data_IF_839916385988
#
_entry.id   IF_839916385988
#
_cell.length_a   1.000
_cell.length_b   1.000
_cell.length_c   1.000
_cell.angle_alpha   90.00
_cell.angle_beta   90.00
_cell.angle_gamma   90.00
#
_symmetry.space_group_name_H-M   'P 1'
#
loop_
_entity.id
_entity.type
_entity.pdbx_description
1 polymer ?
#
# COMPACT_ATOMS: atom_id res chain seq x y z
N UNK A 1 37.61 -37.18 -13.06
CA UNK A 1 37.86 -37.92 -11.65
C UNK A 1 36.91 -37.86 -10.17
N UNK A 2 36.55 -36.53 -10.38
CA UNK A 2 35.07 -36.49 -9.39
C UNK A 2 34.19 -36.97 -9.57
N UNK A 3 33.21 -37.30 -10.58
CA UNK A 3 31.94 -38.28 -11.02
C UNK A 3 32.24 -39.87 -11.04
N UNK A 4 33.54 -40.18 -11.03
CA UNK A 4 33.49 -41.82 -10.93
C UNK A 4 34.28 -41.69 -9.29
N UNK A 5 34.12 -41.00 -8.63
CA UNK A 5 34.11 -41.00 -7.16
C UNK A 5 33.13 -40.91 -6.54
N UNK A 6 32.02 -40.23 -7.07
CA UNK A 6 30.60 -39.65 -6.86
C UNK A 6 29.78 -40.94 -7.03
N UNK A 7 30.15 -41.91 -7.51
CA UNK A 7 29.43 -42.90 -8.70
C UNK A 7 29.87 -44.16 -7.46
N UNK A 8 31.00 -43.96 -6.81
CA UNK A 8 31.68 -45.07 -6.27
C UNK A 8 31.41 -44.66 -4.80
N UNK A 9 31.13 -43.79 -4.31
CA UNK A 9 30.97 -43.24 -3.30
C UNK A 9 30.14 -41.93 -2.88
N UNK A 10 28.71 -42.18 -2.78
CA UNK A 10 27.74 -40.94 -2.95
C UNK A 10 27.46 -40.28 -1.72
N UNK A 11 27.47 -41.52 -0.88
CA UNK A 11 27.62 -40.66 0.49
C UNK A 11 28.14 -39.59 1.18
N UNK A 12 29.27 -40.26 0.98
CA UNK A 12 30.82 -39.36 1.32
C UNK A 12 30.64 -37.90 0.79
N UNK A 13 30.19 -38.03 -0.37
CA UNK A 13 30.44 -36.77 -1.54
C UNK A 13 29.76 -35.83 -1.03
N UNK A 14 28.14 -36.65 -0.81
CA UNK A 14 26.59 -36.15 -0.30
C UNK A 14 26.87 -34.83 0.80
N UNK A 15 28.02 -35.27 1.65
CA UNK A 15 28.16 -34.18 2.87
C UNK A 15 28.82 -33.17 2.58
N UNK A 16 30.00 -33.36 1.89
CA UNK A 16 30.52 -32.44 1.55
C UNK A 16 30.08 -31.25 0.52
N UNK A 17 29.24 -32.19 -0.62
CA UNK A 17 28.03 -31.11 -1.66
C UNK A 17 27.25 -30.54 -0.76
N UNK A 18 26.75 -30.70 0.35
CA UNK A 18 25.60 -30.23 0.93
C UNK A 18 26.66 -28.95 2.04
N UNK A 19 27.54 -28.95 2.01
CA UNK A 19 28.73 -27.99 2.72
C UNK A 19 28.90 -26.73 1.69
N UNK A 20 29.65 -27.50 0.57
CA UNK A 20 30.29 -26.10 -0.54
C UNK A 20 28.58 -25.53 -0.99
N UNK A 21 27.47 -26.39 -1.13
CA UNK A 21 26.23 -25.77 -1.49
C UNK A 21 26.11 -24.61 -0.80
N UNK A 22 25.74 -25.11 0.68
CA UNK A 22 25.83 -23.86 1.72
C UNK A 22 26.86 -22.96 1.79
N UNK A 23 27.68 -22.91 1.61
CA UNK A 23 28.86 -21.90 1.17
C UNK A 23 28.77 -21.15 -0.25
N UNK A 24 28.33 -21.64 -1.01
CA UNK A 24 27.80 -21.06 -2.52
C UNK A 24 26.57 -20.56 -2.03
N UNK A 25 25.32 -20.67 -1.41
CA UNK A 25 23.96 -20.11 -1.19
C UNK A 25 24.87 -18.92 -0.32
N UNK A 26 25.76 -19.08 0.24
CA UNK A 26 25.55 -18.12 1.43
C UNK A 26 26.38 -16.58 0.98
N UNK A 27 27.09 -17.21 -0.54
CA UNK A 27 27.88 -16.24 -0.96
C UNK A 27 27.26 -15.05 -2.20
N UNK A 28 26.03 -15.88 -2.79
CA UNK A 28 25.21 -15.39 -4.09
C UNK A 28 26.05 -16.28 -5.31
N UNK A 29 27.20 -17.02 -4.94
CA UNK A 29 28.17 -18.11 -6.33
C UNK A 29 26.97 -19.11 -6.27
N UNK A 30 26.42 -18.42 -7.44
CA UNK A 30 25.61 -19.49 -8.84
C UNK A 30 26.28 -20.43 -9.58
N UNK A 31 27.80 -19.96 -10.05
CA UNK A 31 28.88 -21.14 -10.77
C UNK A 31 29.13 -22.43 -9.66
N UNK A 32 29.19 -22.30 -8.34
CA UNK A 32 29.38 -23.56 -7.72
C UNK A 32 28.51 -24.25 -7.73
N UNK A 33 27.12 -23.83 -7.99
CA UNK A 33 25.94 -24.29 -7.91
C UNK A 33 25.42 -25.53 -9.18
N UNK A 34 26.06 -24.42 -10.25
CA UNK A 34 25.62 -25.21 -11.62
C UNK A 34 26.60 -25.95 -11.86
N UNK A 35 27.92 -26.38 -11.09
CA UNK A 35 29.06 -27.41 -11.28
C UNK A 35 28.14 -28.15 -10.31
N UNK A 36 27.72 -28.13 -9.44
CA UNK A 36 26.58 -29.02 -8.32
C UNK A 36 25.45 -29.06 -9.03
N UNK A 37 24.85 -28.79 -9.23
CA UNK A 37 23.69 -29.25 -10.23
C UNK A 37 23.39 -30.88 -11.39
N UNK A 38 24.85 -30.60 -11.54
CA UNK A 38 25.32 -31.86 -12.61
C UNK A 38 25.37 -33.46 -11.52
N UNK A 39 25.21 -32.74 -10.63
CA UNK A 39 25.16 -34.24 -9.52
C UNK A 39 23.60 -34.58 -9.18
N UNK A 40 22.77 -33.55 -9.10
CA UNK A 40 21.11 -34.33 -8.90
C UNK A 40 20.97 -34.03 -7.59
N UNK A 41 21.68 -32.97 -6.62
CA UNK A 41 21.27 -32.55 -5.23
C UNK A 41 20.15 -31.67 -5.44
N UNK A 42 19.34 -32.14 -4.61
CA UNK A 42 18.22 -31.85 -4.63
C UNK A 42 18.19 -31.42 -3.21
N UNK A 43 17.71 -30.06 -2.90
CA UNK A 43 17.02 -28.99 -1.61
C UNK A 43 16.33 -29.85 -0.85
N UNK A 44 16.39 -30.58 0.01
CA UNK A 44 15.78 -30.90 1.57
C UNK A 44 15.11 -30.00 2.00
N UNK A 45 15.38 -28.57 2.39
CA UNK A 45 15.40 -27.22 3.07
C UNK A 45 14.84 -26.23 2.24
N UNK A 46 13.88 -25.54 2.78
CA UNK A 46 13.92 -23.99 2.23
C UNK A 46 14.97 -22.81 3.05
N UNK A 47 15.70 -23.49 4.13
CA UNK A 47 16.55 -22.28 4.48
C UNK A 47 17.36 -21.64 3.63
N UNK A 48 18.22 -22.29 2.68
CA UNK A 48 18.83 -21.17 1.55
C UNK A 48 17.64 -20.53 0.55
N UNK A 49 16.51 -20.40 0.60
CA UNK A 49 15.99 -19.82 -0.55
C UNK A 49 15.49 -18.23 0.78
N UNK A 50 14.81 -18.87 2.38
CA UNK A 50 14.90 -18.21 3.40
C UNK A 50 16.00 -16.87 3.69
N UNK A 51 17.30 -17.83 3.59
CA UNK A 51 18.68 -16.64 3.29
C UNK A 51 18.89 -15.91 1.85
N UNK A 52 18.69 -16.36 1.08
CA UNK A 52 18.45 -15.50 -0.01
C UNK A 52 17.56 -14.40 -0.35
N UNK A 53 16.22 -14.20 0.14
CA UNK A 53 15.40 -13.59 0.16
C UNK A 53 15.43 -12.54 1.51
N UNK A 54 16.19 -12.75 2.91
CA UNK A 54 16.64 -12.13 3.62
C UNK A 54 17.55 -10.77 3.18
N UNK A 55 18.69 -11.24 2.59
CA UNK A 55 19.30 -10.87 2.04
C UNK A 55 19.07 -10.19 0.63
N UNK A 56 18.07 -10.06 0.15
CA UNK A 56 17.52 -9.38 -1.37
C UNK A 56 18.57 -9.84 -2.93
N UNK A 57 18.90 -11.01 -2.64
CA UNK A 57 19.17 -12.03 -3.62
C UNK A 57 18.62 -12.42 -4.65
N UNK A 58 17.96 -11.42 -5.62
CA UNK A 58 16.81 -11.74 -6.72
C UNK A 58 17.40 -12.78 -7.40
N UNK A 59 18.55 -12.64 -7.73
CA UNK A 59 19.76 -13.74 -8.83
C UNK A 59 19.42 -15.13 -8.23
N UNK A 60 19.75 -14.83 -6.83
CA UNK A 60 19.70 -16.26 -6.14
C UNK A 60 17.84 -16.96 -5.90
N UNK A 61 17.55 -16.34 -5.96
CA UNK A 61 16.30 -16.60 -5.97
C UNK A 61 15.93 -16.91 -7.25
N UNK A 62 15.78 -16.30 -8.58
CA UNK A 62 16.24 -16.81 -10.14
C UNK A 62 16.66 -18.08 -9.96
N UNK A 63 17.53 -18.14 -9.87
CA UNK A 63 18.86 -19.67 -9.83
C UNK A 63 17.82 -20.83 -9.03
N UNK A 64 17.37 -20.67 -8.07
CA UNK A 64 16.36 -21.71 -7.47
C UNK A 64 15.00 -21.87 -8.33
N UNK A 65 14.62 -20.92 -8.91
CA UNK A 65 13.62 -20.89 -9.45
C UNK A 65 13.84 -22.08 -10.88
N UNK A 66 14.81 -21.18 -12.00
CA UNK A 66 14.90 -22.38 -12.53
C UNK A 66 15.40 -23.46 -12.85
N UNK A 67 16.25 -24.03 -11.57
CA UNK A 67 16.73 -25.28 -11.36
C UNK A 67 15.16 -26.08 -10.34
N UNK A 68 14.13 -25.49 -10.57
CA UNK A 68 12.56 -26.30 -10.43
C UNK A 68 12.97 -26.52 -8.81
N UNK A 69 13.49 -26.01 -8.05
CA UNK A 69 13.48 -25.58 -6.39
C UNK A 69 12.27 -25.33 -6.13
N UNK A 70 11.68 -25.65 -4.84
CA UNK A 70 10.40 -25.26 -4.55
C UNK A 70 10.34 -24.24 -3.75
N UNK A 71 9.79 -22.69 -4.19
CA UNK A 71 9.54 -22.01 -3.63
C UNK A 71 8.66 -21.78 -3.27
N UNK A 72 7.90 -22.48 -1.95
CA UNK A 72 6.41 -22.86 -1.79
C UNK A 72 6.46 -22.17 -0.37
N UNK A 73 7.30 -21.79 0.39
CA UNK A 73 7.21 -21.30 1.72
C UNK A 73 5.96 -20.19 1.73
N UNK A 74 5.35 -20.05 1.83
CA UNK A 74 4.13 -18.91 2.77
C UNK A 74 4.73 -18.04 3.19
N UNK A 75 5.39 -17.89 4.20
CA UNK A 75 6.42 -16.81 4.72
C UNK A 75 7.24 -15.75 4.11
N UNK A 76 8.08 -16.23 3.01
CA UNK A 76 9.19 -15.70 2.22
C UNK A 76 8.49 -14.49 1.74
N UNK A 77 7.13 -13.85 1.72
CA UNK A 77 6.74 -12.55 1.56
C UNK A 77 7.24 -11.61 2.74
N UNK A 78 6.72 -11.91 4.56
CA UNK A 78 7.07 -11.49 5.52
C UNK A 78 8.50 -11.32 5.73
N UNK A 79 9.35 -12.37 5.47
CA UNK A 79 10.65 -12.35 5.26
C UNK A 79 11.44 -11.36 4.58
N UNK A 80 11.33 -11.08 3.60
CA UNK A 80 11.22 -9.91 2.41
C UNK A 80 11.16 -8.68 3.20
N UNK A 81 9.74 -8.14 3.78
CA UNK A 81 9.56 -7.28 4.41
C UNK A 81 10.13 -6.94 5.13
N UNK A 82 10.26 -7.83 6.57
CA UNK A 82 11.37 -7.96 7.64
C UNK A 82 12.54 -7.35 7.28
N UNK A 83 13.27 -7.66 6.28
CA UNK A 83 14.16 -7.50 5.66
C UNK A 83 14.96 -6.65 4.42
N UNK A 84 13.36 -5.75 4.43
CA UNK A 84 13.56 -4.70 3.49
C UNK A 84 13.64 -4.70 1.93
N UNK A 85 13.44 -5.70 1.65
CA UNK A 85 13.90 -6.18 0.27
C UNK A 85 12.82 -6.01 -0.81
N UNK A 86 12.75 -5.12 -0.98
CA UNK A 86 11.47 -4.56 -2.09
C UNK A 86 11.60 -4.96 -3.47
N UNK A 87 12.68 -5.44 -4.05
CA UNK A 87 13.12 -6.18 -5.13
C UNK A 87 12.35 -7.70 -5.04
N UNK A 88 12.81 -8.04 -3.73
CA UNK A 88 12.18 -9.46 -3.84
C UNK A 88 10.83 -9.75 -3.37
N UNK A 89 10.41 -8.83 -2.65
CA UNK A 89 8.99 -8.52 -2.92
C UNK A 89 8.28 -8.43 -3.99
N UNK A 90 8.57 -7.60 -4.63
CA UNK A 90 8.34 -7.60 -6.16
C UNK A 90 8.76 -9.25 -7.06
N UNK A 91 9.61 -9.26 -6.99
CA UNK A 91 10.27 -10.96 -7.39
C UNK A 91 8.89 -12.15 -6.83
N UNK A 92 9.03 -12.15 -5.46
CA UNK A 92 7.79 -12.94 -4.90
C UNK A 92 6.44 -12.62 -5.85
N UNK A 93 5.93 -11.99 -5.81
CA UNK A 93 4.94 -10.99 -6.30
C UNK A 93 4.44 -11.93 -7.86
N UNK A 94 5.55 -11.41 -8.68
CA UNK A 94 5.36 -12.05 -9.84
C UNK A 94 5.52 -13.60 -10.42
N UNK A 95 6.17 -14.38 -9.34
CA UNK A 95 5.80 -15.73 -8.72
C UNK A 95 4.76 -16.38 -8.38
N UNK A 96 3.97 -15.66 -8.28
CA UNK A 96 2.65 -15.92 -7.56
C UNK A 96 2.40 -15.77 -5.99
N UNK A 97 2.99 -15.12 -5.19
CA UNK A 97 2.69 -14.84 -3.56
C UNK A 97 2.08 -13.45 -3.94
N UNK A 98 1.08 -13.88 -2.93
CA UNK A 98 -0.16 -12.87 -2.96
C UNK A 98 0.11 -11.61 -1.61
N UNK A 99 0.31 -10.74 -1.85
CA UNK A 99 0.08 -9.42 -0.42
C UNK A 99 -1.23 -10.14 -0.02
N UNK A 100 -1.43 -10.85 1.19
CA UNK A 100 -2.93 -11.13 1.86
C UNK A 100 -3.36 -10.30 2.91
N UNK A 101 -2.54 -10.08 3.83
CA UNK A 101 -2.63 -9.31 5.19
C UNK A 101 -1.86 -8.19 5.00
N UNK A 102 -2.69 -7.51 5.98
CA UNK A 102 -2.01 -5.98 6.18
C UNK A 102 -1.16 -5.81 7.78
N UNK A 103 -0.90 -6.66 8.03
CA UNK A 103 0.13 -7.31 9.20
C UNK A 103 1.68 -6.53 8.02
N UNK A 104 1.90 -7.04 6.55
CA UNK A 104 2.78 -6.74 6.19
C UNK A 104 3.13 -5.13 5.99
N UNK A 105 2.03 -4.53 5.94
CA UNK A 105 1.60 -2.73 5.50
C UNK A 105 1.87 -2.29 6.90
N UNK A 106 1.61 -3.09 8.26
CA UNK A 106 2.16 -2.16 9.74
C UNK A 106 3.26 -2.60 9.96
N UNK A 107 3.61 -3.35 9.20
CA UNK A 107 5.99 -3.97 9.33
C UNK A 107 6.19 -2.72 8.62
N UNK A 108 5.98 -2.80 7.22
CA UNK A 108 6.59 -1.66 6.73
C UNK A 108 5.93 -0.17 7.00
N UNK A 109 5.06 -0.13 7.70
CA UNK A 109 4.76 1.10 8.14
C UNK A 109 5.87 1.69 9.37
N UNK A 110 5.92 0.64 10.69
CA UNK A 110 6.80 0.93 11.45
C UNK A 110 8.00 1.21 11.44
N UNK A 111 8.93 0.65 10.02
CA UNK A 111 10.20 1.31 9.43
C UNK A 111 10.51 2.37 8.78
N UNK A 112 9.48 3.08 8.40
CA UNK A 112 9.60 4.38 7.74
C UNK A 112 9.95 3.50 6.50
N UNK A 113 9.82 3.01 5.61
CA UNK A 113 9.87 2.05 4.37
C UNK A 113 8.68 2.56 3.40
N UNK A 114 8.89 4.03 3.72
CA UNK A 114 7.71 4.35 2.47
C UNK A 114 7.16 3.72 0.98
N UNK A 115 8.18 3.95 0.36
CA UNK A 115 8.24 2.84 -1.01
C UNK A 115 7.69 0.95 -0.95
N UNK A 116 7.94 0.23 0.25
CA UNK A 116 7.62 -0.69 0.67
C UNK A 116 5.88 -0.77 0.75
N UNK A 117 6.00 -0.14 1.69
CA UNK A 117 4.42 0.58 2.15
C UNK A 117 3.35 0.79 0.88
N UNK A 118 3.73 1.76 0.41
CA UNK A 118 2.89 1.85 -0.88
C UNK A 118 2.42 0.62 -1.82
N UNK A 119 3.56 -0.08 -1.74
CA UNK A 119 3.43 -1.46 -2.62
C UNK A 119 2.59 -1.74 -2.35
N UNK A 120 3.10 -2.35 -0.86
CA UNK A 120 1.94 -3.53 -0.27
C UNK A 120 0.31 -2.90 -0.17
N UNK A 121 0.33 -1.27 -0.03
CA UNK A 121 -1.31 -0.81 -0.13
C UNK A 121 -1.88 -0.82 -1.24
N UNK A 122 -0.96 -0.79 -2.29
CA UNK A 122 -1.07 -0.68 -3.99
C UNK A 122 -1.70 -2.37 -4.63
N UNK A 123 -0.98 -3.18 -4.12
CA UNK A 123 -0.85 -4.74 -4.40
C UNK A 123 -1.41 -5.22 -3.82
N UNK A 124 -1.77 -4.99 -2.18
CA UNK A 124 -2.59 -5.82 -1.17
C UNK A 124 -4.30 -5.68 -0.73
N UNK A 125 -4.47 -5.87 0.63
CA UNK A 125 -6.35 -6.03 0.61
C UNK A 125 -6.29 -4.85 0.80
N UNK A 126 -7.65 -3.77 0.88
CA UNK A 126 -8.25 -2.97 1.55
C UNK A 126 -7.55 -3.08 2.90
N UNK A 127 -7.60 -1.10 3.14
CA UNK A 127 -7.34 -1.12 4.49
C UNK A 127 -8.33 -1.11 5.49
N UNK A 128 -8.43 -1.94 6.52
CA UNK A 128 -8.94 -1.71 7.40
C UNK A 128 -9.12 -0.38 7.99
N UNK A 129 -10.24 -0.10 9.26
CA UNK A 129 -10.14 1.22 9.77
C UNK A 129 -8.92 1.39 10.92
N UNK A 130 -8.72 0.31 11.51
CA UNK A 130 -7.78 -0.22 13.10
C UNK A 130 -6.47 0.30 12.00
N UNK A 131 -6.07 -0.32 10.97
CA UNK A 131 -4.72 -0.53 9.86
C UNK A 131 -4.81 1.18 9.65
N UNK A 132 -5.41 1.87 9.37
CA UNK A 132 -5.79 3.35 9.06
C UNK A 132 -5.06 4.57 10.12
N UNK A 133 -6.02 3.70 11.17
CA UNK A 133 -5.36 4.57 11.98
C UNK A 133 -4.41 4.38 12.47
N UNK A 134 -3.42 3.37 12.69
CA UNK A 134 -2.02 3.06 13.29
C UNK A 134 -1.25 4.03 12.10
N UNK A 135 -1.19 3.50 11.55
CA UNK A 135 -0.65 4.15 9.97
C UNK A 135 -0.26 5.77 10.09
N UNK A 136 -1.80 6.41 9.96
CA UNK A 136 -2.13 8.06 9.65
C UNK A 136 -1.49 8.52 11.01
N UNK A 137 -2.51 8.33 11.80
CA UNK A 137 -2.41 9.06 13.44
C UNK A 137 -1.59 8.14 14.68
N UNK A 138 -0.78 7.14 14.06
CA UNK A 138 0.43 7.06 14.89
C UNK A 138 1.96 7.08 14.45
N UNK A 139 1.86 6.32 13.17
CA UNK A 139 2.76 6.19 12.49
C UNK A 139 3.07 7.59 11.64
N UNK A 140 1.99 8.72 11.39
CA UNK A 140 2.28 9.97 10.36
C UNK A 140 2.69 9.71 9.44
N UNK A 141 2.03 8.54 8.74
CA UNK A 141 2.20 8.14 7.41
C UNK A 141 1.17 8.71 6.44
N UNK A 142 0.37 10.14 6.72
CA UNK A 142 -1.01 10.72 6.11
C UNK A 142 -1.49 10.33 4.94
N UNK A 143 -0.14 10.28 4.02
CA UNK A 143 -0.48 9.83 2.51
C UNK A 143 -1.43 9.01 2.72
N UNK A 144 -1.21 7.80 3.08
CA UNK A 144 -1.66 6.69 2.94
C UNK A 144 -3.57 6.39 3.17
N UNK A 145 -3.96 7.60 3.29
CA UNK A 145 -5.64 7.94 3.53
C UNK A 145 -5.69 7.82 2.12
N UNK A 146 -4.85 8.41 1.24
CA UNK A 146 -5.45 7.74 -0.10
C UNK A 146 -5.74 6.66 -0.54
N UNK A 147 -5.92 5.66 0.07
CA UNK A 147 -6.10 4.23 -0.15
C UNK A 147 -7.55 4.27 0.75
N UNK A 148 -7.99 4.76 1.41
CA UNK A 148 -8.29 4.34 2.64
C UNK A 148 -10.05 4.79 2.45
N UNK A 149 -11.26 3.63 2.56
CA UNK A 149 -12.62 3.85 2.07
C UNK A 149 -13.17 5.48 2.57
N UNK A 150 -13.85 6.11 1.57
CA UNK A 150 -14.36 7.12 2.28
C UNK A 150 -14.89 7.51 3.86
N UNK A 151 -15.69 6.60 3.93
CA UNK A 151 -16.16 6.48 5.57
C UNK A 151 -15.05 6.12 6.17
N UNK A 152 -13.77 5.53 6.20
CA UNK A 152 -12.70 5.38 7.25
C UNK A 152 -12.10 6.35 7.29
N UNK A 153 -12.10 7.33 6.17
CA UNK A 153 -11.31 8.80 5.85
C UNK A 153 -12.28 9.39 6.84
N UNK A 154 -13.60 9.38 6.72
CA UNK A 154 -14.32 10.56 8.06
C UNK A 154 -13.98 9.66 9.08
N UNK A 155 -13.95 8.95 9.62
CA UNK A 155 -13.64 8.40 10.82
C UNK A 155 -12.09 8.80 10.99
N UNK A 156 -11.17 8.91 10.43
CA UNK A 156 -9.80 9.50 10.87
C UNK A 156 -9.93 10.73 10.99
N UNK A 157 -10.97 11.79 10.34
CA UNK A 157 -10.96 13.42 9.80
C UNK A 157 -11.71 13.39 11.82
N UNK A 158 -12.77 13.20 11.96
CA UNK A 158 -13.31 12.79 13.43
C UNK A 158 -12.34 12.39 14.59
N UNK A 159 -11.46 11.87 14.50
CA UNK A 159 -10.60 11.39 15.55
C UNK A 159 -9.38 12.26 15.88
N UNK A 160 -8.79 12.82 14.02
CA UNK A 160 -7.76 13.74 14.32
C UNK A 160 -8.52 14.88 14.92
N UNK A 161 -9.62 15.18 14.63
CA UNK A 161 -10.15 16.67 15.15
C UNK A 161 -10.14 16.80 16.95
N UNK A 162 -10.99 15.46 17.59
CA UNK A 162 -10.71 15.39 19.08
C UNK A 162 -9.59 15.47 19.45
N UNK A 163 -8.08 14.64 18.36
CA UNK A 163 -6.83 14.99 19.19
C UNK A 163 -6.21 16.37 18.79
N UNK A 164 -6.78 17.09 18.11
CA UNK A 164 -6.37 18.49 17.33
C UNK A 164 -5.00 18.26 16.50
N UNK A 165 -5.26 17.12 16.10
CA UNK A 165 -4.36 16.72 14.79
C UNK A 165 -4.63 17.67 13.61
N UNK A 166 -4.34 18.89 13.53
CA UNK A 166 -4.38 19.76 12.64
C UNK A 166 -3.79 19.13 10.92
N UNK A 167 -2.99 18.35 11.16
CA UNK A 167 -2.13 17.92 10.16
C UNK A 167 -2.79 16.93 9.20
N UNK A 168 -3.53 15.79 9.80
CA UNK A 168 -4.25 14.69 9.40
C UNK A 168 -5.53 15.44 8.62
N UNK A 169 -6.31 17.03 9.74
CA UNK A 169 -7.55 17.04 9.61
C UNK A 169 -7.23 17.80 7.94
N UNK A 170 -6.22 18.72 7.95
CA UNK A 170 -6.20 19.55 6.58
C UNK A 170 -5.48 18.58 5.18
N UNK A 171 -5.02 16.98 5.72
CA UNK A 171 -4.49 16.96 4.62
C UNK A 171 -5.45 16.19 3.82
N UNK A 172 -6.44 15.59 4.50
CA UNK A 172 -7.51 14.67 4.45
C UNK A 172 -8.77 15.13 3.71
N UNK A 173 -8.82 16.34 3.93
CA UNK A 173 -9.79 17.75 3.77
C UNK A 173 -9.17 18.19 2.21
N UNK A 174 -8.37 18.09 2.54
CA UNK A 174 -7.62 19.27 1.26
C UNK A 174 -7.52 17.95 -0.41
N UNK A 175 -7.41 16.50 0.44
CA UNK A 175 -7.08 15.76 -1.19
C UNK A 175 -8.49 14.63 -1.11
N UNK A 176 -9.56 15.26 0.00
CA UNK A 176 -11.03 14.18 -0.39
C UNK A 176 -12.01 15.28 -0.71
N UNK A 177 -12.60 14.64 -1.95
CA UNK A 177 -13.95 14.80 -1.60
C UNK A 177 -15.42 13.62 -1.14
N UNK A 178 -15.53 14.60 0.05
CA UNK A 178 -16.69 13.48 0.07
C UNK A 178 -17.96 13.94 -0.50
N UNK A 179 -18.47 12.52 -1.07
CA UNK A 179 -19.26 12.20 -1.10
C UNK A 179 -21.16 12.19 -0.30
N UNK A 180 -20.61 11.67 0.62
CA UNK A 180 -21.55 11.32 1.33
C UNK A 180 -21.93 12.57 2.24
N UNK A 181 -23.51 13.08 1.89
CA UNK A 181 -23.82 14.25 2.88
C UNK A 181 -24.04 13.51 4.56
N UNK A 182 -23.80 12.40 4.94
CA UNK A 182 -23.77 11.81 6.15
C UNK A 182 -22.42 12.13 6.91
N UNK A 183 -21.45 11.89 5.72
CA UNK A 183 -19.94 11.43 6.24
C UNK A 183 -19.46 13.65 6.60
N UNK A 184 -20.36 14.00 4.93
CA UNK A 184 -20.39 15.86 5.38
C UNK A 184 -20.84 16.61 6.70
N UNK A 185 -22.11 16.20 7.28
CA UNK A 185 -22.74 16.75 8.36
C UNK A 185 -22.13 16.01 9.85
N UNK A 186 -21.33 15.30 9.54
CA UNK A 186 -20.22 14.52 11.29
C UNK A 186 -19.28 15.17 11.07
N UNK A 187 -18.84 15.57 9.97
CA UNK A 187 -17.56 16.47 9.78
C UNK A 187 -17.62 17.85 10.15
N UNK A 188 -18.66 17.93 10.28
CA UNK A 188 -19.04 19.78 9.92
C UNK A 188 -19.61 19.59 11.73
N UNK A 189 -20.40 18.73 11.84
CA UNK A 189 -20.86 19.04 13.45
C UNK A 189 -19.84 18.97 14.66
N UNK A 190 -18.68 18.02 14.12
CA UNK A 190 -18.05 18.06 14.76
C UNK A 190 -16.59 19.09 14.87
N UNK A 191 -16.39 19.97 14.04
CA UNK A 191 -15.60 21.49 13.81
C UNK A 191 -16.80 22.62 14.52
N UNK A 192 -17.93 22.53 14.51
CA UNK A 192 -18.42 23.64 15.09
C UNK A 192 -18.52 22.95 16.60
N UNK A 193 -18.39 22.10 17.23
CA UNK A 193 -18.58 21.66 18.37
C UNK A 193 -16.96 21.74 19.41
N UNK A 194 -16.08 22.05 18.20
CA UNK A 194 -14.24 21.95 18.65
C UNK A 194 -14.27 23.31 19.22
N UNK A 195 -13.19 23.26 20.05
CA UNK A 195 -12.17 24.58 20.18
C UNK A 195 -12.59 25.86 19.84
N UNK A 196 -12.79 27.56 19.83
CA UNK A 196 -12.79 28.84 18.65
C UNK A 196 -11.39 28.22 18.18
N UNK A 197 -10.20 27.85 18.63
CA UNK A 197 -9.30 27.82 18.06
C UNK A 197 -8.67 26.83 17.03
N UNK A 198 -9.56 25.99 16.83
CA UNK A 198 -9.68 24.54 15.79
C UNK A 198 -10.76 25.28 14.56
N UNK A 199 -11.94 26.07 15.02
CA UNK A 199 -13.16 26.69 14.33
C UNK A 199 -11.71 27.96 13.33
N UNK A 200 -11.42 28.75 13.97
CA UNK A 200 -10.42 29.96 13.47
C UNK A 200 -9.70 29.40 12.63
N UNK A 201 -8.84 28.06 12.85
CA UNK A 201 -7.48 27.46 12.26
C UNK A 201 -8.44 27.01 10.62
N UNK A 202 -9.77 25.88 10.76
CA UNK A 202 -10.59 25.51 10.09
C UNK A 202 -10.96 27.05 8.86
N UNK A 203 -11.29 27.97 9.40
CA UNK A 203 -11.95 29.09 8.78
C UNK A 203 -10.25 29.64 7.81
N UNK A 204 -9.57 30.28 8.47
CA UNK A 204 -8.41 30.40 8.08
C UNK A 204 -7.58 29.35 6.56
N UNK A 205 -7.57 28.16 6.95
CA UNK A 205 -7.06 27.19 6.27
C UNK A 205 -7.69 26.59 4.78
N UNK A 206 -9.04 26.53 5.32
CA UNK A 206 -9.93 25.36 4.57
C UNK A 206 -10.84 26.25 3.80
N UNK A 207 -10.75 27.82 3.52
CA UNK A 207 -12.20 28.43 3.20
C UNK A 207 -11.27 28.00 1.73
N UNK A 208 -10.45 28.47 1.22
CA UNK A 208 -9.69 28.36 0.00
C UNK A 208 -9.73 27.23 -0.87
N UNK A 209 -9.91 25.77 -0.34
CA UNK A 209 -9.89 24.86 -0.41
C UNK A 209 -11.26 24.14 -1.16
N UNK A 210 -11.61 23.83 -2.60
CA UNK A 210 -12.82 23.81 -3.26
C UNK A 210 -13.39 22.28 -3.23
N UNK A 211 -12.74 21.87 -2.19
CA UNK A 211 -13.28 20.31 -1.92
C UNK A 211 -14.09 20.52 -0.68
N UNK A 212 -13.86 21.59 0.26
CA UNK A 212 -14.47 21.90 1.50
C UNK A 212 -15.34 23.40 1.42
N UNK A 213 -16.08 23.76 0.50
CA UNK A 213 -17.13 24.52 0.05
C UNK A 213 -18.63 24.35 0.36
N UNK A 214 -18.79 22.74 0.86
CA UNK A 214 -19.90 22.25 1.24
C UNK A 214 -20.02 22.37 3.43
N UNK A 215 -18.70 23.48 3.70
CA UNK A 215 -18.34 23.96 4.93
C UNK A 215 -19.21 24.86 5.62
N UNK A 216 -19.28 25.83 4.41
CA UNK A 216 -19.78 26.82 4.71
C UNK A 216 -21.53 27.64 4.27
N UNK A 217 -21.84 26.28 3.29
CA UNK A 217 -23.37 26.56 2.98
C UNK A 217 -24.79 26.40 3.99
N UNK A 218 -24.87 27.21 3.69
CA UNK A 218 -26.53 27.45 4.24
C UNK A 218 -27.29 26.24 4.69
N UNK A 219 -28.35 25.99 4.80
CA UNK A 219 -28.97 25.07 4.96
C UNK A 219 -30.08 25.53 3.53
N UNK A 220 -30.20 26.51 3.26
CA UNK A 220 -31.22 27.07 2.07
C UNK A 220 -30.14 26.62 0.94
N UNK A 221 -28.42 26.86 0.86
CA UNK A 221 -28.03 26.43 -1.07
C UNK A 221 -27.63 24.95 -0.35
N UNK A 222 -28.37 23.87 0.32
CA UNK A 222 -27.50 22.48 0.61
C UNK A 222 -28.91 22.28 -0.08
N UNK A 223 -30.24 22.94 0.40
CA UNK A 223 -31.46 21.83 -0.53
C UNK A 223 -31.79 22.31 -2.04
N UNK A 224 -30.61 22.84 -2.14
CA UNK A 224 -31.00 23.59 -3.62
C UNK A 224 -29.79 22.77 -4.62
N UNK A 225 -28.96 22.28 -3.92
CA UNK A 225 -27.77 21.12 -5.13
C UNK A 225 -28.29 19.59 -4.41
N UNK A 226 -29.07 19.40 -3.06
CA UNK A 226 -30.06 17.93 -3.14
C UNK A 226 -30.72 18.01 -3.97
N UNK A 227 -31.91 18.86 -4.33
CA UNK A 227 -33.03 19.37 -5.56
C UNK A 227 -32.28 19.04 -6.84
N UNK A 228 -30.89 19.61 -7.43
CA UNK A 228 -31.14 20.00 -8.78
C UNK A 228 -30.77 21.01 -9.61
N UNK A 229 -31.39 21.85 -8.67
CA UNK A 229 -31.78 23.17 -9.81
C UNK A 229 -30.58 23.95 -9.53
N UNK A 230 -29.93 23.88 -10.74
CA UNK A 230 -28.98 25.20 -11.32
C UNK A 230 -29.72 26.02 -11.77
N UNK A 231 -30.35 27.40 -11.60
CA UNK A 231 -30.97 27.74 -12.16
C UNK A 231 -29.65 28.69 -13.36
N UNK A 232 -29.96 28.44 -14.16
CA UNK A 232 -29.27 29.58 -15.16
C UNK A 232 -30.44 30.76 -15.04
N UNK A 233 -29.21 31.79 -14.94
CA UNK A 233 -29.99 33.15 -15.27
C UNK A 233 -30.59 33.47 -16.49
N UNK A 234 -31.96 33.34 -16.77
CA UNK A 234 -32.38 33.92 -18.06
C UNK A 234 -32.17 35.17 -18.38
N UNK A 235 -31.07 35.12 -19.78
CA UNK A 235 -31.00 36.54 -20.39
C UNK A 235 -31.38 36.47 -22.07
N UNK A 236 -32.53 36.90 -21.86
CA UNK A 236 -33.14 37.52 -22.89
C UNK A 236 -33.27 37.16 -24.17
N UNK A 237 -34.10 36.21 -24.75
CA UNK A 237 -34.57 35.69 -25.87
C UNK A 237 -34.85 37.18 -26.49
N UNK A 238 -34.06 37.97 -27.41
CA UNK A 238 -34.39 39.22 -28.23
C UNK A 238 -35.65 38.28 -29.25
N UNK A 239 -36.51 38.99 -29.71
CA UNK A 239 -37.39 38.55 -30.74
C UNK A 239 -36.91 39.04 -32.10
N UNK A 240 -36.64 37.96 -32.77
CA UNK A 240 -36.64 38.22 -34.52
C UNK A 240 -37.92 36.98 -34.73
N UNK A 241 -39.30 38.31 -35.36
CA UNK A 241 -40.12 38.15 -35.98
C UNK A 241 -39.87 36.67 -37.11
N UNK A 242 -40.68 36.03 -37.61
CA UNK A 242 -41.42 35.96 -39.20
C UNK A 242 -40.33 36.05 -40.27
N UNK A 243 -40.30 34.45 -40.75
CA UNK A 243 -39.93 34.37 -42.24
C UNK A 243 -40.14 32.74 -42.49
N UNK A 244 -41.35 32.39 -43.15
CA UNK A 244 -41.91 31.07 -43.29
C UNK A 244 -41.31 30.77 -45.06
N UNK A 245 -40.73 29.67 -44.66
CA UNK A 245 -40.91 28.67 -46.21
C UNK A 245 -40.92 29.32 -47.73
N UNK A 246 -40.12 28.64 -48.63
CA UNK A 246 -40.33 27.39 -49.28
C UNK A 246 -38.86 27.04 -50.23
#
# INVERSE_FOLDING_TARGET
>A
MLQNVFERRPDFLRRCFQYLAVVAWTRGNTAILDWESQFGIKLHSTEPIRKAVSRGDVKMLQWFFDNGFEVTDPYLLKVAVDGRQLEVVCWLWEHGYTVDSLDLVKIAGKYVMVTMMRWLVEHGPPLDLSTAKTLVLENRHIEIAWWVAENDRRHLVLEALQKNDRSVVWWILAHTQFRDESARRSIRDAIQHSPKAIQQWFEDNMSQVEACHWWSMTSIQRRKEESGETGLPSSKRRRCDEGFAV
#
